data_IF_535862769742
#
_entry.id   IF_535862769742
#
_cell.length_a   1.000
_cell.length_b   1.000
_cell.length_c   1.000
_cell.angle_alpha   90.00
_cell.angle_beta   90.00
_cell.angle_gamma   90.00
#
_symmetry.space_group_name_H-M   'P 1'
#
loop_
_entity.id
_entity.type
_entity.pdbx_description
1 polymer ?
#
# COMPACT_ATOMS: atom_id res chain seq x y z
N UNK A 1 -13.09 -9.49 -12.37
CA UNK A 1 -13.07 -8.16 -11.80
C UNK A 1 -12.17 -7.61 -10.46
N UNK A 2 -10.90 -7.51 -10.82
CA UNK A 2 -10.02 -7.13 -9.19
C UNK A 2 -8.91 -6.60 -9.60
N UNK A 3 -8.00 -6.08 -8.91
CA UNK A 3 -6.71 -5.90 -9.18
C UNK A 3 -5.62 -6.77 -9.74
N UNK A 4 -4.49 -6.67 -10.17
CA UNK A 4 -3.57 -7.60 -10.29
C UNK A 4 -2.87 -7.86 -9.13
N UNK A 5 -2.46 -7.07 -8.75
CA UNK A 5 -1.63 -7.18 -7.43
C UNK A 5 -2.06 -5.79 -6.36
N UNK A 6 -1.92 -6.01 -4.83
CA UNK A 6 -1.65 -5.00 -4.01
C UNK A 6 -0.03 -5.21 -3.39
N UNK A 7 0.36 -3.85 -2.95
CA UNK A 7 1.32 -3.72 -2.13
C UNK A 7 0.88 -2.33 -0.72
N UNK A 8 0.96 -3.04 0.19
CA UNK A 8 0.36 -2.63 1.68
C UNK A 8 1.74 -2.40 2.62
N UNK A 9 1.88 -1.20 3.01
CA UNK A 9 2.95 -1.14 4.17
C UNK A 9 2.38 0.18 4.82
N UNK A 10 3.24 -0.58 6.24
CA UNK A 10 2.64 -0.15 7.72
C UNK A 10 3.75 0.34 8.08
N UNK A 11 3.84 1.77 8.33
CA UNK A 11 5.01 1.76 9.32
C UNK A 11 4.79 3.20 10.56
N UNK A 12 5.44 2.90 11.59
CA UNK A 12 4.33 3.59 12.76
C UNK A 12 5.13 2.48 14.35
N UNK A 13 4.66 2.90 15.46
CA UNK A 13 4.69 1.89 16.15
C UNK A 13 3.18 1.13 16.34
N UNK A 14 3.31 -0.32 15.16
CA UNK A 14 2.93 -1.34 15.66
C UNK A 14 2.82 -1.90 16.63
N UNK A 15 1.51 -2.81 16.79
CA UNK A 15 0.64 -2.87 17.96
C UNK A 15 1.43 -2.53 19.36
N UNK A 16 1.25 -1.13 19.61
CA UNK A 16 1.88 -0.64 20.81
C UNK A 16 3.40 -0.48 21.35
N UNK A 17 3.99 -0.95 19.84
CA UNK A 17 5.30 -1.25 20.90
C UNK A 17 6.11 -0.50 20.78
N UNK A 18 7.20 -0.38 21.59
CA UNK A 18 8.04 1.24 21.77
C UNK A 18 8.90 1.60 20.52
N UNK A 19 9.73 0.60 19.96
CA UNK A 19 10.38 0.46 18.65
C UNK A 19 9.55 0.63 17.26
N UNK A 20 9.38 1.47 16.69
CA UNK A 20 8.66 2.26 14.92
C UNK A 20 9.02 0.43 14.49
N UNK A 21 8.07 0.52 13.68
CA UNK A 21 8.46 -0.72 12.34
C UNK A 21 8.11 -0.55 11.09
N UNK A 22 8.46 -0.75 10.06
CA UNK A 22 7.87 -1.34 9.12
C UNK A 22 7.74 -2.26 8.54
N UNK A 23 6.09 -3.02 8.48
CA UNK A 23 5.76 -3.89 7.97
C UNK A 23 5.31 -3.87 6.43
N UNK A 24 5.29 -4.86 5.91
CA UNK A 24 4.96 -4.85 4.26
C UNK A 24 4.02 -6.17 3.46
N UNK A 25 3.36 -6.31 3.07
CA UNK A 25 2.71 -7.18 2.68
C UNK A 25 2.71 -6.92 1.53
N UNK A 26 2.34 -7.85 0.25
CA UNK A 26 2.88 -7.76 -1.22
C UNK A 26 1.97 -9.50 -1.94
N UNK A 27 0.89 -9.01 -2.06
CA UNK A 27 -0.06 -10.13 -3.11
C UNK A 27 0.44 -9.85 -4.39
N UNK A 28 0.31 -10.67 -5.49
CA UNK A 28 0.16 -10.76 -6.80
C UNK A 28 1.34 -9.62 -7.38
N UNK A 29 1.06 -8.71 -8.65
CA UNK A 29 2.45 -8.46 -9.61
C UNK A 29 2.01 -6.74 -9.04
N UNK A 30 3.40 -5.86 -8.55
CA UNK A 30 3.15 -4.59 -8.19
C UNK A 30 4.43 -4.76 -8.82
N UNK A 31 4.59 -3.60 -9.76
CA UNK A 31 6.03 -3.67 -10.27
C UNK A 31 5.93 -2.04 -10.68
N UNK A 32 6.43 -1.46 -9.59
CA UNK A 32 7.20 0.12 -9.51
C UNK A 32 7.90 0.74 -10.57
N UNK A 33 9.09 -0.25 -11.05
CA UNK A 33 9.73 0.35 -12.16
C UNK A 33 9.47 0.77 -13.56
N UNK A 34 7.35 -0.18 -13.82
CA UNK A 34 7.12 0.11 -14.81
C UNK A 34 6.60 1.16 -15.28
N UNK A 35 6.73 1.87 -16.29
CA UNK A 35 5.95 3.15 -16.00
C UNK A 35 4.30 3.04 -17.13
N UNK A 36 4.60 1.65 -17.80
CA UNK A 36 2.83 1.74 -18.39
C UNK A 36 2.11 1.17 -17.68
N UNK A 37 2.57 0.44 -16.47
CA UNK A 37 1.36 -0.36 -15.45
C UNK A 37 0.49 0.74 -14.85
N UNK A 38 -0.52 0.48 -15.06
CA UNK A 38 -1.62 1.05 -13.57
C UNK A 38 -1.52 1.03 -12.31
N UNK A 39 -0.67 1.91 -11.53
CA UNK A 39 -0.90 1.67 -10.28
C UNK A 39 -1.15 2.95 -9.40
N UNK A 40 -2.24 2.95 -8.85
CA UNK A 40 -3.01 3.82 -7.68
C UNK A 40 -2.17 3.58 -6.48
N UNK A 41 -1.55 4.82 -6.08
CA UNK A 41 -0.68 5.03 -4.80
C UNK A 41 -2.14 5.60 -3.63
N UNK A 42 -1.79 5.31 -2.62
CA UNK A 42 -2.68 6.28 -1.45
C UNK A 42 -1.44 6.21 -0.36
N UNK A 43 -2.29 7.27 0.49
CA UNK A 43 -1.08 7.10 1.69
C UNK A 43 -2.25 8.03 2.62
N UNK A 44 -2.45 7.38 3.68
CA UNK A 44 -3.42 7.73 5.09
C UNK A 44 -2.78 7.75 5.82
N UNK A 45 -2.73 8.35 7.09
CA UNK A 45 -2.36 8.25 8.47
C UNK A 45 -3.45 7.83 9.35
N UNK A 46 -2.50 6.73 10.44
CA UNK A 46 -3.97 6.40 11.60
C UNK A 46 -3.63 6.98 13.23
N UNK A 47 -4.52 8.05 13.15
CA UNK A 47 -4.40 7.94 14.18
C UNK A 47 -4.44 7.27 15.54
N UNK A 48 -3.50 7.38 16.47
CA UNK A 48 -3.72 5.96 17.81
C UNK A 48 -3.03 6.38 19.01
N UNK A 49 -3.32 5.93 20.22
CA UNK A 49 -2.97 6.66 21.20
C UNK A 49 -1.49 6.35 21.73
N UNK A 50 -0.89 5.88 20.66
CA UNK A 50 0.81 5.63 21.11
C UNK A 50 1.41 6.08 19.77
N UNK A 51 0.77 7.21 18.82
CA UNK A 51 1.17 7.93 17.72
C UNK A 51 0.61 7.76 16.85
N UNK A 52 1.02 8.33 15.74
CA UNK A 52 0.54 8.13 13.99
C UNK A 52 1.33 7.08 13.79
N UNK A 53 0.71 6.22 12.84
CA UNK A 53 0.73 5.18 11.88
C UNK A 53 0.62 5.21 10.83
N UNK A 54 1.43 5.39 9.80
CA UNK A 54 1.87 5.80 8.63
C UNK A 54 0.86 4.17 7.55
N UNK A 55 -0.14 5.13 6.44
CA UNK A 55 -0.03 3.48 5.81
C UNK A 55 -0.42 4.05 4.33
N UNK A 56 0.83 3.26 3.57
CA UNK A 56 1.05 3.17 1.83
C UNK A 56 0.14 2.05 1.56
N UNK A 57 -0.35 2.41 0.48
CA UNK A 57 -1.33 1.33 -0.66
C UNK A 57 -0.74 1.67 -1.96
N UNK A 58 -0.46 0.32 -2.74
CA UNK A 58 -0.16 0.53 -4.08
C UNK A 58 -1.34 -0.49 -4.73
N UNK A 59 -2.01 -0.13 -5.40
CA UNK A 59 -2.88 -0.64 -6.16
C UNK A 59 -2.59 -1.20 -8.16
N UNK A 60 -2.04 -2.42 -8.26
CA UNK A 60 -2.42 -2.51 -9.70
C UNK A 60 -3.52 -2.83 -10.46
N UNK A 61 -3.99 -2.41 -10.96
CA UNK A 61 -5.37 -2.06 -11.68
C UNK A 61 -4.99 -2.93 -13.36
N UNK A 62 -5.93 -3.74 -13.73
CA UNK A 62 -6.37 -4.53 -14.65
C UNK A 62 -5.90 -3.48 -15.64
N UNK A 63 -5.11 -4.17 -16.76
CA UNK A 63 -5.29 -3.74 -18.38
C UNK A 63 -6.58 -2.83 -19.47
N UNK A 64 -7.20 -4.06 -18.57
CA UNK A 64 -8.50 -3.81 -19.19
C UNK A 64 -9.78 -2.88 -18.18
N UNK A 65 -9.24 -2.60 -17.44
CA UNK A 65 -10.61 -1.53 -16.30
C UNK A 65 -10.14 -0.23 -17.13
N UNK A 66 -9.67 0.46 -18.51
CA UNK A 66 -9.56 1.19 -19.07
C UNK A 66 -11.22 1.54 -19.60
N UNK A 67 -11.67 1.97 -18.64
CA UNK A 67 -13.14 2.54 -18.87
C UNK A 67 -13.15 4.12 -20.08
N UNK A 68 -12.38 3.68 -21.23
CA UNK A 68 -12.42 5.22 -22.28
C UNK A 68 -11.15 6.27 -21.37
#
# INVERSE_FOLDING_TARGET
>A
MGAEGIRIQCAGRLAGADIARTEQLREGRVPLHTLRENIDYGLVEANTVYGIIGIKCWICLKEEDKLF
#
